data_IF_447867742721
#
_entry.id   IF_447867742721
#
_cell.length_a   1.000
_cell.length_b   1.000
_cell.length_c   1.000
_cell.angle_alpha   90.00
_cell.angle_beta   90.00
_cell.angle_gamma   90.00
#
_symmetry.space_group_name_H-M   'P 1'
#
loop_
_entity.id
_entity.type
_entity.pdbx_description
1 polymer ?
#
# COMPACT_ATOMS: atom_id res chain seq x y z
N UNK A 1 -0.18 17.04 10.67
CA UNK A 1 -1.19 16.12 10.49
C UNK A 1 -0.78 14.71 9.72
N UNK A 2 -1.58 13.85 9.62
CA UNK A 2 -1.17 12.43 9.02
C UNK A 2 -1.53 13.02 7.72
N UNK A 3 -1.75 13.76 7.13
CA UNK A 3 -2.17 14.40 5.65
C UNK A 3 -0.49 14.58 5.19
N UNK A 4 -0.01 15.82 5.99
CA UNK A 4 1.48 16.15 6.17
C UNK A 4 2.16 15.14 5.54
N UNK A 5 2.11 13.92 6.58
CA UNK A 5 3.51 13.49 7.09
C UNK A 5 2.77 12.04 4.94
N UNK A 6 2.00 11.88 4.59
CA UNK A 6 1.61 10.81 3.65
C UNK A 6 1.86 11.97 2.14
N UNK A 7 1.72 13.21 2.43
CA UNK A 7 2.11 14.05 1.35
C UNK A 7 3.71 14.02 0.94
N UNK A 8 4.24 14.27 2.16
CA UNK A 8 5.80 14.44 2.33
C UNK A 8 6.07 13.01 1.28
N UNK A 9 5.66 12.09 1.89
CA UNK A 9 6.16 10.48 1.42
C UNK A 9 5.92 10.29 0.02
N UNK A 10 4.57 10.74 -0.36
CA UNK A 10 4.33 10.57 -2.07
C UNK A 10 5.04 11.57 -2.59
N UNK A 11 5.42 12.86 -2.18
CA UNK A 11 6.40 13.37 -2.88
C UNK A 11 7.77 13.12 -3.05
N UNK A 12 8.18 12.71 -1.95
CA UNK A 12 9.89 12.21 -1.98
C UNK A 12 9.77 11.04 -3.18
N UNK A 13 8.67 9.93 -3.09
CA UNK A 13 8.55 9.16 -4.10
C UNK A 13 8.24 9.40 -5.94
N UNK A 14 8.25 10.70 -5.72
CA UNK A 14 7.50 10.99 -6.77
C UNK A 14 6.13 10.02 -7.33
N UNK A 15 5.26 9.88 -6.22
CA UNK A 15 3.87 9.29 -6.85
C UNK A 15 3.02 10.38 -7.03
N UNK A 16 2.42 10.48 -8.51
CA UNK A 16 1.53 11.08 -8.89
C UNK A 16 0.25 10.36 -8.87
N UNK A 17 -0.39 8.99 -8.41
CA UNK A 17 -1.53 8.14 -8.41
C UNK A 17 -1.82 7.73 -6.39
N UNK A 18 -1.77 8.95 -6.25
CA UNK A 18 -1.73 8.45 -4.28
C UNK A 18 -2.98 8.16 -3.70
N UNK A 19 -4.01 8.58 -4.74
CA UNK A 19 -5.36 8.18 -4.15
C UNK A 19 -5.70 6.36 -3.30
N UNK A 20 -5.14 5.45 -4.37
CA UNK A 20 -4.32 4.04 -3.72
C UNK A 20 -4.10 3.67 -2.76
N UNK A 21 -3.45 4.59 -1.60
CA UNK A 21 -2.13 4.24 -1.02
C UNK A 21 -2.20 4.85 0.23
N UNK A 22 -2.03 4.35 1.12
CA UNK A 22 -2.00 4.69 3.26
C UNK A 22 -0.56 4.63 3.44
N UNK A 23 -0.42 5.16 4.55
CA UNK A 23 0.16 4.82 5.25
C UNK A 23 -0.59 3.52 6.73
N UNK A 24 0.89 2.50 6.99
CA UNK A 24 0.18 1.64 7.87
C UNK A 24 1.04 1.86 9.17
N UNK A 25 0.32 1.74 10.45
CA UNK A 25 1.32 1.36 11.37
C UNK A 25 1.29 0.47 12.48
N UNK A 26 2.03 0.20 13.58
CA UNK A 26 1.31 -0.59 14.39
C UNK A 26 1.11 -0.15 15.89
N UNK A 27 -0.07 -0.65 16.36
CA UNK A 27 -0.48 -0.27 17.81
C UNK A 27 0.18 -0.23 18.73
N UNK A 28 0.37 -0.18 19.76
CA UNK A 28 0.70 -0.66 21.21
C UNK A 28 0.33 -1.72 21.89
N UNK A 29 -0.83 -2.50 21.01
CA UNK A 29 -1.39 -3.66 20.80
C UNK A 29 -0.81 -4.59 20.30
N UNK A 30 -0.19 -4.11 19.01
CA UNK A 30 -0.07 -4.94 18.32
C UNK A 30 -0.27 -5.29 17.02
N UNK A 31 -2.04 -4.59 16.59
CA UNK A 31 -2.69 -4.51 15.85
C UNK A 31 -2.54 -3.05 14.76
N UNK A 32 -2.46 -3.45 13.61
CA UNK A 32 -2.33 -2.89 11.83
C UNK A 32 -2.98 -1.69 12.10
N UNK A 33 -3.02 -0.93 12.20
CA UNK A 33 -3.75 0.36 11.59
C UNK A 33 -3.16 1.39 10.42
N UNK A 34 -4.44 1.97 10.15
CA UNK A 34 -4.28 3.07 8.73
C UNK A 34 -4.14 4.43 10.07
N UNK A 35 -3.41 4.94 9.44
CA UNK A 35 -3.18 6.50 9.82
C UNK A 35 -4.04 7.24 9.33
N UNK A 36 -4.87 8.25 10.65
CA UNK A 36 -5.93 8.77 9.83
C UNK A 36 -5.08 10.30 9.44
N UNK A 37 -5.70 10.81 8.87
CA UNK A 37 -5.52 11.89 7.82
C UNK A 37 -5.25 13.19 8.38
N UNK A 38 -6.28 13.41 9.23
CA UNK A 38 -7.03 14.83 9.83
C UNK A 38 -6.47 14.76 11.50
N UNK A 39 -5.95 13.20 11.51
CA UNK A 39 -5.12 13.56 13.64
C UNK A 39 -3.89 14.24 13.13
N UNK A 40 -3.28 14.57 14.20
CA UNK A 40 -1.87 14.72 14.73
C UNK A 40 -1.18 13.19 14.45
N UNK A 41 0.12 12.96 13.99
CA UNK A 41 0.57 11.49 13.65
C UNK A 41 1.06 11.14 14.82
N UNK A 42 1.58 12.40 16.16
CA UNK A 42 2.14 12.06 17.36
C UNK A 42 1.32 11.88 18.52
N UNK A 43 -0.45 11.68 18.22
CA UNK A 43 -1.45 11.45 19.10
C UNK A 43 -1.83 9.92 18.69
N UNK A 44 -1.80 8.90 17.23
CA UNK A 44 -1.88 7.91 17.09
C UNK A 44 -1.29 7.03 17.19
N UNK A 45 0.70 7.53 17.01
CA UNK A 45 1.23 6.29 16.88
C UNK A 45 2.31 6.21 17.73
N UNK A 46 2.32 4.87 18.83
CA UNK A 46 4.08 5.23 19.72
C UNK A 46 5.16 4.78 18.97
N UNK A 47 5.09 4.51 17.75
CA UNK A 47 6.25 4.03 17.57
C UNK A 47 6.09 4.75 15.86
N UNK A 48 7.97 5.14 15.39
CA UNK A 48 8.29 6.25 14.58
C UNK A 48 8.23 5.20 12.82
N UNK A 49 7.29 4.04 13.01
CA UNK A 49 7.94 2.92 12.03
C UNK A 49 6.21 2.86 11.41
N UNK A 50 6.53 3.06 9.73
CA UNK A 50 5.25 3.32 9.12
C UNK A 50 5.43 2.22 7.98
N UNK A 51 4.75 1.59 7.19
CA UNK A 51 4.53 0.73 6.25
C UNK A 51 3.42 1.32 4.83
N UNK A 52 4.43 1.76 3.54
CA UNK A 52 3.27 2.68 2.32
C UNK A 52 2.83 1.67 2.13
N UNK A 53 1.18 1.63 1.98
CA UNK A 53 0.29 0.23 1.28
C UNK A 53 -0.26 0.75 0.69
N UNK A 54 -1.30 -0.37 -0.42
CA UNK A 54 -2.34 -0.10 -0.84
C UNK A 54 -3.14 -0.46 -0.05
N UNK A 55 -3.92 0.71 0.00
CA UNK A 55 -5.71 0.95 1.08
C UNK A 55 -6.98 0.33 0.04
N UNK A 56 -6.49 1.17 -0.98
CA UNK A 56 -8.03 0.68 -2.34
C UNK A 56 -7.67 -0.07 -3.47
N UNK A 57 -7.66 -1.32 -3.69
CA UNK A 57 -7.32 -2.28 -4.81
C UNK A 57 -8.22 -1.63 -5.62
N UNK A 58 -8.00 -1.01 -6.90
CA UNK A 58 -9.20 -1.09 -8.03
C UNK A 58 -9.32 -2.34 -8.41
N UNK A 59 -10.42 -2.58 -9.33
CA UNK A 59 -10.74 -3.83 -9.81
C UNK A 59 -10.28 -4.45 -11.32
N UNK A 60 -9.55 -3.05 -11.92
CA UNK A 60 -9.35 -3.11 -13.08
C UNK A 60 -8.00 -2.78 -13.01
N UNK A 61 -7.07 -3.36 -13.51
CA UNK A 61 -5.10 -2.70 -13.10
C UNK A 61 -4.96 -2.25 -14.54
N UNK A 62 -6.22 -1.58 -15.76
CA UNK A 62 -6.35 -0.65 -16.74
C UNK A 62 -6.26 0.90 -16.03
N UNK A 63 -6.98 0.88 -15.12
CA UNK A 63 -7.43 2.19 -14.36
C UNK A 63 -6.25 2.96 -13.60
N UNK A 64 -4.96 2.18 -13.12
CA UNK A 64 -3.52 2.77 -12.93
C UNK A 64 -2.95 3.06 -14.05
N UNK A 65 -3.04 4.26 -14.36
CA UNK A 65 -2.43 5.40 -15.68
C UNK A 65 -0.62 5.30 -15.46
N UNK A 66 -0.10 5.06 -14.68
CA UNK A 66 0.80 5.48 -14.04
C UNK A 66 1.67 4.22 -14.16
N UNK A 67 3.14 4.19 -14.41
CA UNK A 67 4.13 2.93 -14.13
C UNK A 67 4.36 2.07 -12.95
N UNK A 68 4.71 3.77 -12.66
CA UNK A 68 5.42 3.65 -11.09
C UNK A 68 4.03 3.02 -10.23
N UNK A 69 3.08 3.43 -10.30
CA UNK A 69 1.89 2.82 -9.55
C UNK A 69 1.77 1.38 -9.73
N UNK A 70 1.60 1.05 -11.13
CA UNK A 70 1.34 -0.52 -11.38
C UNK A 70 2.54 -1.19 -10.43
N UNK A 71 3.82 -0.76 -10.49
CA UNK A 71 4.88 -1.37 -9.80
C UNK A 71 4.67 -1.50 -7.98
N UNK A 72 4.25 -0.52 -7.57
CA UNK A 72 4.15 -0.58 -6.14
C UNK A 72 3.12 -1.30 -5.82
N UNK A 73 2.20 -1.45 -6.51
CA UNK A 73 0.61 -2.35 -6.58
C UNK A 73 0.76 -3.53 -6.64
N UNK A 74 2.16 -4.05 -7.51
CA UNK A 74 2.25 -5.61 -7.83
C UNK A 74 3.55 -5.60 -6.72
N UNK A 75 4.00 -4.60 -6.58
CA UNK A 75 5.25 -5.22 -5.10
C UNK A 75 4.01 -5.56 -3.86
N UNK A 76 3.29 -4.44 -3.62
CA UNK A 76 2.00 -5.02 -2.48
C UNK A 76 1.63 -6.65 -2.40
N UNK A 77 0.62 -6.53 -3.63
CA UNK A 77 -0.03 -7.86 -4.23
C UNK A 77 1.17 -9.21 -3.85
N UNK A 78 2.48 -9.06 -4.43
CA UNK A 78 3.99 -10.08 -3.64
C UNK A 78 3.92 -10.19 -2.49
N UNK A 79 4.05 -9.40 -1.80
CA UNK A 79 3.83 -9.30 -0.29
C UNK A 79 2.49 -9.42 0.23
N UNK A 80 2.18 -9.52 0.01
CA UNK A 80 0.20 -10.09 0.47
C UNK A 80 0.09 -11.72 -0.12
N UNK A 81 0.62 -11.99 -1.24
CA UNK A 81 0.74 -13.28 -1.71
C UNK A 81 1.98 -14.46 -0.32
N UNK A 82 2.80 -13.53 -0.49
CA UNK A 82 4.07 -14.29 0.23
C UNK A 82 3.73 -14.42 2.23
N UNK A 83 2.59 -13.36 2.62
CA UNK A 83 2.49 -13.77 3.74
C UNK A 83 0.65 -13.97 3.96
N UNK A 84 0.25 -14.48 3.26
CA UNK A 84 -1.12 -15.23 2.59
C UNK A 84 -2.28 -14.48 3.16
N UNK A 85 -1.92 -12.70 2.78
CA UNK A 85 -3.18 -12.20 3.93
C UNK A 85 -3.95 -11.78 2.57
N UNK A 86 -3.11 -11.89 1.20
CA UNK A 86 -4.07 -12.12 0.17
C UNK A 86 -5.35 -12.86 -0.27
N UNK A 87 -6.28 -12.66 -0.03
CA UNK A 87 -7.88 -13.17 0.18
C UNK A 87 -8.52 -13.67 -1.01
N UNK A 88 -7.56 -14.42 -2.15
CA UNK A 88 -8.21 -14.66 -3.45
C UNK A 88 -7.99 -16.60 -4.06
N UNK A 89 -8.58 -16.67 -5.10
CA UNK A 89 -8.16 -18.15 -5.53
C UNK A 89 -7.00 -18.82 -5.78
N UNK A 90 -6.38 -19.44 -5.68
CA UNK A 90 -5.01 -20.03 -6.21
C UNK A 90 -4.49 -19.90 -7.41
N UNK A 91 -6.02 -19.78 -8.53
CA UNK A 91 -5.72 -19.09 -10.19
C UNK A 91 -5.47 -17.74 -10.40
N UNK A 92 -6.10 -17.01 -9.67
CA UNK A 92 -6.43 -15.93 -9.58
C UNK A 92 -4.54 -15.01 -8.86
N UNK A 93 -4.27 -15.57 -7.48
CA UNK A 93 -3.03 -15.86 -7.39
C UNK A 93 -1.87 -15.88 -7.80
N UNK A 94 -1.63 -17.54 -8.48
CA UNK A 94 -1.10 -17.60 -10.10
C UNK A 94 -0.65 -16.79 -11.21
N UNK A 95 -1.85 -16.23 -11.50
CA UNK A 95 -2.09 -15.53 -12.68
C UNK A 95 -1.08 -13.86 -12.04
N UNK A 96 -1.61 -13.21 -10.91
CA UNK A 96 -1.04 -12.18 -10.29
C UNK A 96 0.86 -12.24 -10.04
N UNK A 97 1.06 -13.47 -9.66
CA UNK A 97 2.47 -13.82 -9.54
C UNK A 97 3.09 -14.10 -10.93
N UNK A 98 2.34 -14.30 -11.93
CA UNK A 98 2.45 -14.55 -13.49
C UNK A 98 3.08 -13.40 -14.16
N UNK A 99 2.08 -12.04 -13.85
CA UNK A 99 2.43 -10.40 -14.27
C UNK A 99 3.69 -10.23 -13.43
N UNK A 100 4.03 -10.17 -12.24
CA UNK A 100 4.78 -9.73 -11.58
C UNK A 100 6.01 -10.51 -11.75
N UNK A 101 6.26 -11.86 -12.43
CA UNK A 101 7.21 -12.73 -13.03
C UNK A 101 7.72 -11.60 -14.76
N UNK A 102 6.70 -11.23 -15.46
CA UNK A 102 6.52 -10.69 -16.96
C UNK A 102 7.10 -9.58 -16.62
N UNK A 103 6.42 -8.64 -15.82
CA UNK A 103 6.96 -7.10 -15.90
C UNK A 103 8.27 -7.16 -15.11
N UNK A 104 9.48 -7.79 -15.14
CA UNK A 104 10.61 -7.86 -15.17
C UNK A 104 11.29 -7.40 -16.42
#
# INVERSE_FOLDING_TARGET
TGQDLFTIVCNYIDLLENDYFALEYVDSHRNACWLEMDKPVLKQVTETKFSFCVKFYTPDPGQLEEEFTRYLFALQIKRDLNLGTLLCSDNTAALLASYIVQGR
#
